data_IF_807044837224
#
_entry.id   IF_807044837224
#
_cell.length_a   1.000
_cell.length_b   1.000
_cell.length_c   1.000
_cell.angle_alpha   90.00
_cell.angle_beta   90.00
_cell.angle_gamma   90.00
#
_symmetry.space_group_name_H-M   'P 1'
#
loop_
_entity.id
_entity.type
_entity.pdbx_description
1 polymer ?
#
# COMPACT_ATOMS: atom_id res chain seq x y z
N UNK A 1 -1.74 33.90 11.56
CA UNK A 1 -1.06 33.59 11.68
C UNK A 1 -1.59 32.23 11.46
N UNK A 2 -1.06 31.55 10.17
CA UNK A 2 -1.43 30.47 9.15
C UNK A 2 -0.97 28.78 10.35
N UNK A 3 -1.79 28.45 10.91
CA UNK A 3 -1.81 26.97 11.38
C UNK A 3 -1.64 25.97 10.75
N UNK A 4 -0.99 25.13 9.91
CA UNK A 4 -1.05 24.02 9.14
C UNK A 4 -1.94 22.93 9.24
N UNK A 5 -3.16 23.06 8.45
CA UNK A 5 -3.89 22.00 7.86
C UNK A 5 -3.32 20.62 7.48
N UNK A 6 -2.11 20.45 7.54
CA UNK A 6 -1.22 19.17 6.97
C UNK A 6 -1.32 18.14 7.46
N UNK A 7 -2.01 17.77 8.44
CA UNK A 7 -2.25 16.49 8.87
C UNK A 7 -3.66 15.43 8.42
N UNK A 8 -4.30 15.37 7.78
CA UNK A 8 -5.42 14.79 7.07
C UNK A 8 -5.76 13.74 6.67
N UNK A 9 -4.58 13.20 5.70
CA UNK A 9 -4.25 12.64 4.72
C UNK A 9 -3.45 11.54 5.19
N UNK A 10 -2.46 11.65 6.39
CA UNK A 10 -1.67 10.72 6.29
C UNK A 10 -1.86 9.65 7.42
N UNK A 11 -3.39 9.74 7.90
CA UNK A 11 -3.94 9.13 8.68
C UNK A 11 -5.05 8.17 8.41
N UNK A 12 -5.45 7.87 6.55
CA UNK A 12 -6.57 7.50 6.33
C UNK A 12 -6.14 5.88 5.52
N UNK A 13 -4.61 5.87 5.54
CA UNK A 13 -4.62 4.53 4.93
C UNK A 13 -3.17 3.80 5.61
N UNK A 14 -3.41 4.00 6.99
CA UNK A 14 -2.31 3.34 7.48
C UNK A 14 -1.50 2.40 7.60
N UNK A 15 -2.01 1.68 7.25
CA UNK A 15 -2.18 0.47 6.36
C UNK A 15 -1.26 -0.43 5.31
N UNK A 16 -1.81 0.46 4.32
CA UNK A 16 -1.73 0.99 3.15
C UNK A 16 0.46 1.13 2.99
N UNK A 17 0.51 2.46 4.03
CA UNK A 17 1.43 3.11 4.29
C UNK A 17 2.55 2.06 4.92
N UNK A 18 1.92 1.36 5.71
CA UNK A 18 2.72 -0.01 6.55
C UNK A 18 3.33 -0.56 5.52
N UNK A 19 2.35 -1.27 4.94
CA UNK A 19 2.58 -2.27 3.40
C UNK A 19 3.84 -1.70 3.26
N UNK A 20 3.30 -0.35 1.89
CA UNK A 20 4.40 -0.14 1.19
C UNK A 20 6.36 0.08 1.88
N UNK A 21 6.00 0.64 2.84
CA UNK A 21 7.22 1.14 3.60
C UNK A 21 8.02 -0.03 3.94
N UNK A 22 7.35 -1.34 4.46
CA UNK A 22 8.11 -2.02 5.56
C UNK A 22 8.39 -3.66 4.46
N UNK A 23 7.08 -3.57 3.34
CA UNK A 23 7.30 -4.97 2.35
C UNK A 23 7.73 -4.72 1.15
N UNK A 24 7.53 -3.73 0.66
CA UNK A 24 7.69 -3.38 -0.59
C UNK A 24 8.54 -1.96 -1.28
N UNK A 25 9.14 -1.68 -0.35
CA UNK A 25 10.15 -0.56 -0.28
C UNK A 25 11.22 -1.25 -0.73
N UNK A 26 12.56 -0.82 -1.86
CA UNK A 26 13.74 -0.94 -1.94
C UNK A 26 14.68 -1.63 -1.17
N UNK A 27 14.18 -0.81 -0.02
CA UNK A 27 15.17 -0.86 1.38
C UNK A 27 14.52 -2.31 2.19
N UNK A 28 13.78 -3.16 1.70
CA UNK A 28 13.15 -3.96 2.58
C UNK A 28 14.03 -5.64 2.62
N UNK A 29 14.76 -5.66 1.48
CA UNK A 29 15.65 -6.72 1.15
C UNK A 29 14.98 -8.04 0.72
N UNK A 30 13.40 -7.41 0.18
CA UNK A 30 12.98 -8.94 -0.41
C UNK A 30 12.56 -8.51 -1.56
N UNK A 31 12.10 -9.40 -2.29
CA UNK A 31 11.45 -9.32 -3.77
C UNK A 31 10.13 -8.95 -3.72
N UNK A 32 9.11 -8.92 -4.60
CA UNK A 32 8.25 -8.64 -4.58
C UNK A 32 7.20 -10.12 -3.90
N UNK A 33 7.62 -11.36 -4.25
CA UNK A 33 7.06 -12.66 -4.14
C UNK A 33 7.45 -12.92 -3.00
N UNK A 34 8.59 -12.26 -2.05
CA UNK A 34 8.74 -12.71 -0.70
C UNK A 34 8.15 -11.90 0.05
N UNK A 35 7.90 -10.59 -0.20
CA UNK A 35 7.20 -9.96 0.25
C UNK A 35 5.53 -10.39 0.80
N UNK A 36 4.56 -10.61 -0.21
CA UNK A 36 3.88 -11.74 -0.36
C UNK A 36 3.86 -12.63 0.31
N UNK A 37 4.66 -13.40 0.49
CA UNK A 37 4.44 -14.94 1.10
C UNK A 37 4.77 -14.38 2.67
N UNK A 38 5.76 -13.29 2.88
CA UNK A 38 5.41 -13.11 4.08
C UNK A 38 4.09 -12.30 5.20
N UNK A 39 3.29 -11.76 3.89
CA UNK A 39 2.31 -10.99 4.34
C UNK A 39 1.29 -12.04 4.20
N UNK A 40 1.16 -13.35 3.72
CA UNK A 40 0.01 -14.28 4.08
C UNK A 40 0.47 -14.88 5.10
N UNK A 41 1.27 -15.35 5.32
CA UNK A 41 2.23 -15.44 6.71
C UNK A 41 1.54 -15.05 8.12
N UNK A 42 1.37 -13.78 8.06
CA UNK A 42 1.31 -12.80 8.77
C UNK A 42 -0.31 -12.88 9.10
N UNK A 43 -0.63 -12.77 7.72
CA UNK A 43 -2.04 -12.67 7.81
C UNK A 43 -3.01 -13.94 8.51
N UNK A 44 -2.03 -15.58 8.04
CA UNK A 44 -2.49 -17.07 8.94
C UNK A 44 -2.78 -16.47 10.83
N UNK A 45 -1.41 -15.49 10.94
CA UNK A 45 -1.41 -16.37 12.06
C UNK A 45 -2.41 -14.62 12.94
N UNK A 46 -2.73 -13.80 12.25
CA UNK A 46 -3.39 -12.86 12.70
C UNK A 46 -4.58 -11.97 11.48
N UNK A 47 -5.92 -12.49 11.94
CA UNK A 47 -7.04 -12.32 11.43
C UNK A 47 -7.29 -10.50 11.20
N UNK A 48 -7.20 -9.98 12.16
CA UNK A 48 -7.32 -8.75 11.86
C UNK A 48 -6.37 -7.95 11.18
N UNK A 49 -5.19 -8.18 11.57
CA UNK A 49 -4.45 -7.50 10.29
C UNK A 49 -4.80 -7.73 8.91
N UNK A 50 -5.03 -8.98 8.84
CA UNK A 50 -5.10 -9.10 7.16
C UNK A 50 -6.73 -7.93 6.90
N UNK A 51 -7.99 -7.97 7.88
CA UNK A 51 -9.28 -6.94 7.41
C UNK A 51 -8.71 -5.83 7.23
N UNK A 52 -7.42 -5.46 8.10
CA UNK A 52 -7.54 -3.78 8.14
C UNK A 52 -6.70 -3.78 6.52
N UNK A 53 -5.82 -4.37 6.49
CA UNK A 53 -5.08 -3.98 5.10
C UNK A 53 -6.23 -4.27 3.65
N UNK A 54 -6.75 -5.33 4.06
CA UNK A 54 -7.87 -5.22 2.78
C UNK A 54 -8.63 -4.30 2.78
N UNK A 55 -9.30 -3.69 3.94
CA UNK A 55 -9.81 -2.65 4.05
C UNK A 55 -9.76 -1.19 3.44
N UNK A 56 -8.50 -1.21 3.81
CA UNK A 56 -7.49 0.05 3.59
C UNK A 56 -7.12 0.11 1.86
N UNK A 57 -6.89 -1.22 1.25
CA UNK A 57 -5.83 -1.44 0.34
C UNK A 57 -7.58 -1.08 -0.82
N UNK A 58 -8.45 -1.59 -0.04
CA UNK A 58 -9.69 -1.36 -1.03
C UNK A 58 -10.33 -0.28 -0.92
N UNK A 59 -10.29 0.58 0.17
CA UNK A 59 -10.93 2.03 0.32
C UNK A 59 -9.93 2.82 -0.80
N UNK A 60 -8.23 3.03 -0.50
CA UNK A 60 -7.70 3.56 -1.46
C UNK A 60 -7.31 3.48 -2.97
N UNK A 61 -7.94 1.81 -3.13
CA UNK A 61 -7.84 1.92 -4.52
C UNK A 61 -9.38 1.63 -5.43
N UNK A 62 -9.88 2.55 -4.61
CA UNK A 62 -11.15 3.11 -5.20
C UNK A 62 -11.70 4.76 -4.46
N UNK A 63 -10.51 4.90 -3.93
CA UNK A 63 -10.58 6.90 -3.92
C UNK A 63 -9.52 7.65 -4.95
N UNK A 64 -10.19 8.45 -5.79
CA UNK A 64 -9.96 9.04 -6.91
C UNK A 64 -8.78 10.33 -6.18
N UNK A 65 -9.44 10.21 -5.01
CA UNK A 65 -8.25 11.45 -4.42
C UNK A 65 -6.81 11.36 -3.83
N UNK A 66 -7.14 9.78 -3.91
CA UNK A 66 -5.22 8.95 -3.48
C UNK A 66 -4.86 8.57 -4.39
N UNK A 67 -3.28 9.53 -4.54
CA UNK A 67 -2.08 9.28 -4.99
C UNK A 67 -1.71 8.26 -4.90
N UNK A 68 -1.83 6.51 -5.63
CA UNK A 68 -0.61 5.88 -5.77
C UNK A 68 0.22 6.41 -6.05
N UNK A 69 0.42 7.27 -7.33
CA UNK A 69 2.23 7.26 -7.40
C UNK A 69 2.79 8.26 -7.18
N UNK A 70 2.09 8.95 -6.00
CA UNK A 70 3.15 9.83 -4.65
C UNK A 70 3.22 9.19 -3.79
N UNK A 71 2.36 7.82 -3.65
CA UNK A 71 2.41 6.74 -2.19
C UNK A 71 3.43 5.99 -2.22
N UNK A 72 3.83 4.99 -3.51
CA UNK A 72 4.90 4.53 -4.17
C UNK A 72 6.04 5.05 -4.13
N UNK A 73 6.06 6.71 -4.67
CA UNK A 73 7.44 6.94 -5.29
C UNK A 73 8.01 7.42 -3.24
N UNK A 74 6.72 7.91 -2.19
CA UNK A 74 7.27 7.81 -0.70
C UNK A 74 8.00 6.97 -0.08
N UNK A 75 7.47 5.96 -0.37
CA UNK A 75 8.01 4.59 0.26
C UNK A 75 9.02 3.77 -0.46
N UNK A 76 9.77 4.76 -1.58
CA UNK A 76 10.80 4.00 -2.55
C UNK A 76 10.65 2.75 -3.02
N UNK A 77 9.37 2.39 -3.34
CA UNK A 77 8.50 1.23 -3.88
C UNK A 77 9.06 1.03 -5.54
N UNK A 78 8.58 2.19 -5.91
CA UNK A 78 8.86 2.39 -7.32
C UNK A 78 8.13 3.42 -8.22
N UNK A 79 8.65 3.90 -9.06
CA UNK A 79 8.40 5.47 -9.68
C UNK A 79 7.53 4.99 -11.00
N UNK A 80 6.59 5.96 -11.11
CA UNK A 80 5.56 5.47 -12.33
C UNK A 80 5.55 7.17 -12.62
N UNK A 81 4.85 7.32 -13.99
CA UNK A 81 5.08 8.63 -15.13
C UNK A 81 3.85 8.69 -14.77
N UNK A 82 2.82 7.86 -14.89
CA UNK A 82 0.83 8.29 -14.30
C UNK A 82 0.18 7.35 -13.78
N UNK A 83 -0.58 8.17 -12.58
CA UNK A 83 -1.32 7.62 -12.15
C UNK A 83 -2.19 5.92 -12.22
N UNK A 84 -2.30 6.04 -13.43
CA UNK A 84 -3.34 4.76 -13.73
C UNK A 84 -2.01 3.37 -13.68
N UNK A 85 -1.10 3.64 -14.06
CA UNK A 85 -0.05 2.65 -14.25
C UNK A 85 0.57 2.66 -12.42
N UNK A 86 0.34 3.54 -11.78
CA UNK A 86 0.89 3.36 -9.92
C UNK A 86 -0.20 2.49 -9.98
N UNK A 87 -1.46 2.89 -9.61
CA UNK A 87 -2.92 1.56 -9.68
C UNK A 87 -3.13 0.15 -10.14
N UNK A 88 -2.39 0.27 -11.22
CA UNK A 88 -2.93 -0.98 -11.57
C UNK A 88 -1.15 -2.15 -11.43
N UNK A 89 -0.04 -1.10 -11.19
CA UNK A 89 1.07 -1.78 -10.19
C UNK A 89 0.22 -2.70 -8.94
N UNK A 90 -0.40 -2.04 -8.02
CA UNK A 90 -0.57 -2.09 -6.67
C UNK A 90 -1.30 -3.08 -6.76
N UNK A 91 -2.66 -3.08 -7.76
CA UNK A 91 -3.76 -4.03 -8.57
C UNK A 91 -3.14 -5.67 -8.69
N UNK A 92 -1.99 -5.37 -9.45
CA UNK A 92 -1.40 -6.82 -9.65
C UNK A 92 -0.59 -7.37 -9.19
N UNK A 93 0.57 -6.77 -8.35
CA UNK A 93 1.52 -6.84 -7.45
C UNK A 93 1.00 -7.40 -6.05
N UNK A 94 0.15 -6.40 -5.42
CA UNK A 94 -0.65 -6.48 -3.85
C UNK A 94 -1.78 -6.91 -4.38
N UNK A 95 -2.47 -6.48 -4.47
CA UNK A 95 -4.42 -6.43 -4.26
C UNK A 95 -4.46 -8.30 -4.48
N UNK A 96 -4.34 -8.49 -6.33
CA UNK A 96 -4.49 -10.04 -7.28
C UNK A 96 -3.76 -10.90 -6.03
N UNK A 97 -3.03 -10.87 -5.77
CA UNK A 97 -1.83 -11.93 -4.62
C UNK A 97 -2.57 -12.41 -3.47
N UNK A 98 -2.68 -11.02 -2.93
CA UNK A 98 -3.18 -11.16 -1.24
C UNK A 98 -5.04 -11.22 -1.00
N UNK A 99 -5.48 -10.64 -2.36
CA UNK A 99 -7.16 -10.82 -1.87
C UNK A 99 -7.45 -10.87 -3.74
N UNK A 100 -7.10 -10.92 -4.75
CA UNK A 100 -7.83 -11.61 -5.17
C UNK A 100 -8.30 -12.99 -5.75
N UNK A 101 -9.49 -13.15 -5.98
CA UNK A 101 -10.73 -13.93 -5.57
C UNK A 101 -10.09 -15.27 -7.37
#
# INVERSE_FOLDING_TARGET
MAHNNYLSGEMMYEYVSHVLANYFSINSELSEEEAIADLRKHFFVNAILKKEIYSDLRQALNDDSFSWKDALQRYDVFHFENENEARSYVVKTIWEPLFGE
#
